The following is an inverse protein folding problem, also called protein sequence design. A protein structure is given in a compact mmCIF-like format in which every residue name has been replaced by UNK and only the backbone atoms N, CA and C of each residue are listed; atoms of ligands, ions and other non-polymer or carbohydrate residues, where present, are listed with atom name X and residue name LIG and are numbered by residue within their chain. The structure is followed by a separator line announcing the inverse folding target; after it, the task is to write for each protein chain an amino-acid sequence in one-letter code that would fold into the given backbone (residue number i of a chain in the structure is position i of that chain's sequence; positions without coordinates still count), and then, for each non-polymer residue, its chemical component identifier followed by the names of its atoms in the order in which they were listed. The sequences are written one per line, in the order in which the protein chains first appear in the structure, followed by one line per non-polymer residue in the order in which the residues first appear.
data_IF_830024489323
#
_entry.id   IF_830024489323
#
_cell.length_a   1.000
_cell.length_b   1.000
_cell.length_c   1.000
_cell.angle_alpha   90.00
_cell.angle_beta   90.00
_cell.angle_gamma   90.00
#
_symmetry.space_group_name_H-M   'P 1'
#
loop_
_entity.id
_entity.type
_entity.pdbx_description
1 polymer ?
#
# COMPACT_ATOMS: atom_id res chain seq x y z
N UNK A 1 2.71 -7.64 63.97
CA UNK A 1 1.47 -7.46 62.62
C UNK A 1 1.74 -5.77 62.45
N UNK A 2 2.58 -5.35 61.68
CA UNK A 2 2.45 -5.47 60.07
C UNK A 2 3.36 -5.27 59.51
N UNK A 3 3.68 -6.25 58.61
CA UNK A 3 5.68 -6.00 57.97
C UNK A 3 5.24 -5.33 56.97
N UNK A 4 6.32 -4.52 56.15
CA UNK A 4 6.11 -3.82 54.91
C UNK A 4 5.64 -4.59 53.74
N UNK A 5 4.91 -3.33 52.79
CA UNK A 5 4.33 -3.74 51.40
C UNK A 5 5.66 -3.31 50.85
N UNK A 6 6.70 -4.17 50.15
CA UNK A 6 7.43 -3.93 49.08
C UNK A 6 7.29 -4.92 47.67
N UNK A 7 6.93 -4.09 46.79
CA UNK A 7 6.21 -4.45 45.29
C UNK A 7 7.25 -3.90 44.80
N UNK A 8 8.22 -4.22 43.97
CA UNK A 8 8.84 -4.18 42.18
C UNK A 8 9.97 -4.49 42.26
N UNK A 9 10.36 -5.19 41.21
CA UNK A 9 10.31 -4.74 40.01
C UNK A 9 9.62 -5.09 39.08
N UNK A 10 9.20 -4.45 38.18
CA UNK A 10 8.84 -4.52 37.11
C UNK A 10 9.91 -5.53 35.98
N UNK A 11 9.54 -6.47 35.19
CA UNK A 11 9.90 -6.80 34.38
C UNK A 11 9.16 -6.64 32.88
N UNK A 12 9.11 -5.63 32.39
CA UNK A 12 8.82 -5.52 30.83
C UNK A 12 9.47 -5.63 30.05
N UNK A 13 9.57 -6.78 29.40
CA UNK A 13 10.48 -7.22 28.36
C UNK A 13 9.87 -6.40 27.21
N UNK A 14 10.40 -5.42 26.96
CA UNK A 14 10.30 -4.99 25.85
C UNK A 14 11.00 -5.03 24.68
N UNK A 15 10.63 -5.96 24.16
CA UNK A 15 11.15 -7.01 22.67
C UNK A 15 10.29 -5.80 21.57
N UNK A 16 10.39 -4.67 21.97
CA UNK A 16 9.94 -3.66 20.39
C UNK A 16 10.81 -4.35 19.67
N UNK A 17 10.34 -5.41 18.65
CA UNK A 17 10.91 -5.44 17.14
C UNK A 17 10.46 -4.67 16.29
N UNK A 18 10.71 -3.79 15.80
CA UNK A 18 10.50 -3.21 15.05
C UNK A 18 9.98 -3.34 13.67
N UNK A 19 9.68 -4.74 13.28
CA UNK A 19 8.45 -5.10 12.43
C UNK A 19 7.30 -4.72 12.49
N UNK A 20 7.09 -3.06 12.47
CA UNK A 20 6.24 -2.66 12.81
C UNK A 20 5.27 -2.42 11.13
N UNK A 21 4.07 -3.64 10.97
CA UNK A 21 3.16 -3.87 9.91
C UNK A 21 2.77 -2.72 9.44
N UNK A 22 3.07 -1.56 8.50
CA UNK A 22 2.63 -0.84 8.10
C UNK A 22 1.42 -0.90 7.74
N UNK A 23 0.77 0.10 7.94
CA UNK A 23 -0.85 -0.16 7.50
C UNK A 23 -0.96 -0.12 6.13
N UNK A 24 -1.88 -0.85 5.50
CA UNK A 24 -1.86 -0.59 4.16
C UNK A 24 -3.26 0.54 4.08
N UNK A 25 -3.18 1.06 2.69
CA UNK A 25 -3.96 1.96 2.45
C UNK A 25 -4.93 1.30 1.33
N UNK A 26 -6.56 1.31 1.70
CA UNK A 26 -7.52 1.38 1.15
C UNK A 26 -7.86 2.71 0.00
N UNK A 27 -8.15 2.52 -0.76
CA UNK A 27 -8.81 3.62 -1.66
C UNK A 27 -10.69 2.85 -2.22
N UNK A 28 -12.00 3.61 -1.87
CA UNK A 28 -12.78 2.92 -2.39
C UNK A 28 -13.46 3.67 -3.48
N UNK A 29 -13.19 3.06 -4.63
CA UNK A 29 -12.96 3.97 -5.61
C UNK A 29 -14.47 4.48 -6.24
N UNK A 30 -16.02 3.57 -6.27
CA UNK A 30 -16.99 3.99 -5.84
C UNK A 30 -17.32 5.38 -5.37
N UNK A 31 -16.76 5.40 -4.46
CA UNK A 31 -16.98 6.89 -3.08
C UNK A 31 -16.18 8.14 -3.92
N UNK A 32 -14.75 7.83 -4.32
CA UNK A 32 -13.41 8.55 -4.46
C UNK A 32 -13.54 9.21 -6.03
N UNK A 33 -13.90 7.96 -6.81
CA UNK A 33 -13.41 8.36 -8.43
C UNK A 33 -15.08 8.42 -9.26
N UNK A 34 -15.67 9.14 -9.53
CA UNK A 34 -16.95 9.64 -9.61
C UNK A 34 -17.31 9.08 -11.02
N UNK A 35 -16.15 8.88 -11.80
CA UNK A 35 -16.19 8.57 -13.33
C UNK A 35 -15.34 7.41 -13.53
N UNK A 36 -15.43 6.38 -14.05
CA UNK A 36 -14.16 5.59 -14.91
C UNK A 36 -13.88 5.79 -15.85
N UNK A 37 -12.33 5.77 -16.26
CA UNK A 37 -11.62 6.25 -17.16
C UNK A 37 -12.29 5.64 -18.80
N UNK A 38 -12.41 7.13 -19.32
CA UNK A 38 -12.69 6.57 -21.02
C UNK A 38 -12.17 7.00 -21.61
N UNK A 39 -11.74 7.03 -22.94
CA UNK A 39 -11.55 8.08 -24.42
C UNK A 39 -11.83 9.42 -24.05
N UNK A 40 -12.73 10.15 -24.00
CA UNK A 40 -13.01 11.35 -23.64
C UNK A 40 -12.80 11.90 -22.29
N UNK A 41 -12.74 11.55 -20.93
CA UNK A 41 -12.66 12.22 -19.63
C UNK A 41 -11.08 11.81 -19.09
N UNK A 42 -10.01 11.74 -19.74
CA UNK A 42 -8.95 11.40 -19.01
C UNK A 42 -8.48 12.63 -18.64
N UNK A 43 -8.05 13.96 -18.86
CA UNK A 43 -8.16 15.05 -18.12
C UNK A 43 -8.59 14.76 -16.57
N UNK A 44 -9.53 15.12 -16.49
CA UNK A 44 -10.36 15.38 -14.95
C UNK A 44 -10.29 13.58 -14.52
N UNK A 45 -10.35 12.70 -15.24
CA UNK A 45 -9.99 11.62 -13.94
C UNK A 45 -8.72 11.25 -13.45
N UNK A 46 -7.78 11.57 -14.38
CA UNK A 46 -6.11 11.79 -14.22
C UNK A 46 -5.87 12.74 -13.07
N UNK A 47 -6.94 14.45 -12.97
CA UNK A 47 -6.76 15.29 -11.93
C UNK A 47 -7.48 14.80 -10.50
N UNK A 48 -8.20 13.75 -10.59
CA UNK A 48 -9.23 13.15 -9.53
C UNK A 48 -8.20 11.81 -9.10
N UNK A 49 -7.63 11.16 -10.02
CA UNK A 49 -6.95 9.82 -9.24
C UNK A 49 -5.70 9.99 -8.68
N UNK A 50 -4.72 11.50 -9.77
CA UNK A 50 -3.22 11.72 -8.74
C UNK A 50 -3.68 13.15 -8.06
N UNK A 51 -4.69 13.19 -7.46
CA UNK A 51 -4.80 14.27 -6.19
C UNK A 51 -5.13 12.79 -5.11
N UNK A 52 -5.69 11.74 -5.20
CA UNK A 52 -5.72 11.09 -4.33
C UNK A 52 -4.77 10.05 -3.93
N UNK A 53 -3.95 9.99 -4.82
CA UNK A 53 -2.35 9.16 -4.65
C UNK A 53 -2.23 10.05 -4.05
N UNK A 54 -1.46 11.21 -4.42
CA UNK A 54 -0.61 12.07 -3.19
C UNK A 54 -0.85 12.85 -2.30
N UNK A 55 -2.50 12.50 -2.05
CA UNK A 55 -3.20 12.62 -0.40
C UNK A 55 -2.86 11.45 0.43
N UNK A 56 -2.42 10.34 -0.20
CA UNK A 56 -2.43 9.05 0.29
C UNK A 56 -0.87 8.62 0.31
N UNK A 57 -0.40 9.53 0.08
CA UNK A 57 1.49 9.12 -0.58
C UNK A 57 1.66 8.02 -1.13
N UNK A 58 0.95 7.86 -1.92
CA UNK A 58 0.94 6.39 -3.35
C UNK A 58 1.59 6.67 -4.49
N UNK A 59 1.86 7.50 -4.79
CA UNK A 59 2.17 7.83 -6.03
C UNK A 59 3.58 7.23 -6.80
N UNK A 60 4.58 7.23 -5.80
CA UNK A 60 5.97 6.40 -5.81
C UNK A 60 5.30 4.72 -6.52
N UNK A 61 4.51 4.16 -5.96
CA UNK A 61 4.26 2.80 -6.87
C UNK A 61 4.34 2.94 -8.25
N UNK A 62 3.47 4.30 -8.64
CA UNK A 62 2.85 4.46 -9.67
C UNK A 62 3.82 4.82 -10.82
N UNK A 63 4.39 6.16 -10.72
CA UNK A 63 5.85 6.59 -11.32
C UNK A 63 6.88 6.13 -11.00
N UNK A 64 7.53 4.89 -10.57
CA UNK A 64 8.34 4.09 -10.14
C UNK A 64 9.56 4.60 -9.03
N UNK A 65 9.22 5.50 -8.89
CA UNK A 65 10.03 6.03 -7.43
C UNK A 65 10.01 5.73 -5.90
N UNK A 66 9.18 4.39 -6.07
CA UNK A 66 9.06 3.51 -5.01
C UNK A 66 9.16 2.53 -5.66
N UNK A 67 10.48 1.96 -5.85
CA UNK A 67 10.42 0.41 -6.74
C UNK A 67 10.51 -0.37 -5.80
N UNK A 68 9.80 -1.84 -6.27
CA UNK A 68 9.75 -2.99 -5.12
C UNK A 68 11.07 -3.05 -4.85
N UNK A 69 10.68 -3.91 -3.32
CA UNK A 69 11.85 -4.31 -2.61
C UNK A 69 12.80 -5.62 -3.22
N UNK A 70 13.52 -5.86 -3.41
CA UNK A 70 14.75 -7.43 -4.09
C UNK A 70 13.70 -8.10 -3.10
N UNK A 71 13.66 -9.50 -4.00
CA UNK A 71 12.54 -10.54 -3.48
C UNK A 71 13.50 -11.15 -2.89
N UNK A 72 12.48 -11.51 -1.65
CA UNK A 72 13.43 -11.59 0.08
C UNK A 72 14.36 -13.49 -0.30
N UNK A 73 15.21 -13.63 0.58
CA UNK A 73 15.84 -15.01 0.23
C UNK A 73 15.45 -15.78 1.89
N UNK A 74 16.28 -16.78 1.96
CA UNK A 74 16.53 -17.51 3.11
C UNK A 74 17.32 -17.01 4.56
N UNK A 75 18.23 -15.57 3.55
CA UNK A 75 18.86 -14.84 4.39
C UNK A 75 18.47 -13.91 4.89
N UNK A 76 17.62 -13.14 4.11
CA UNK A 76 16.78 -11.74 4.62
C UNK A 76 16.89 -11.77 5.95
N UNK A 77 16.70 -10.31 6.51
CA UNK A 77 16.08 -10.28 7.57
C UNK A 77 14.80 -9.78 7.93
N UNK A 78 13.99 -10.10 8.97
CA UNK A 78 12.68 -10.37 9.14
C UNK A 78 12.12 -8.27 8.47
N UNK A 79 12.83 -7.56 9.04
CA UNK A 79 12.63 -6.30 8.27
C UNK A 79 12.15 -5.65 6.98
N UNK A 80 13.52 -7.05 5.75
CA UNK A 80 13.26 -6.94 4.23
C UNK A 80 12.12 -7.64 4.08
N UNK A 81 11.51 -8.61 4.41
CA UNK A 81 10.81 -9.54 4.40
C UNK A 81 8.95 -8.77 4.61
N UNK A 82 9.46 -7.91 5.93
CA UNK A 82 7.86 -7.56 6.01
C UNK A 82 8.03 -6.22 4.58
N UNK A 83 9.10 -5.57 4.43
CA UNK A 83 9.09 -4.20 3.67
C UNK A 83 8.52 -4.44 2.31
N UNK A 84 9.25 -5.98 1.54
CA UNK A 84 8.75 -6.60 0.60
C UNK A 84 7.35 -7.01 0.07
N UNK A 85 6.63 -7.52 1.80
CA UNK A 85 5.56 -8.24 1.58
C UNK A 85 4.52 -6.82 1.77
N UNK A 86 4.53 -5.70 2.77
CA UNK A 86 4.17 -4.30 2.47
C UNK A 86 3.93 -4.17 1.65
N UNK A 87 5.27 -3.33 0.45
CA UNK A 87 5.41 -3.17 -0.94
C UNK A 87 4.37 -3.86 -1.95
N UNK A 88 4.21 -5.55 -1.74
CA UNK A 88 3.32 -6.21 -2.89
C UNK A 88 2.17 -6.07 -2.41
N UNK A 89 1.64 -6.07 -1.15
CA UNK A 89 0.16 -6.20 -1.01
C UNK A 89 -0.11 -4.59 -1.22
N UNK A 90 0.65 -3.17 -1.30
CA UNK A 90 -0.20 -2.29 -1.60
C UNK A 90 -0.02 -1.96 -3.17
N UNK A 91 0.69 -2.20 -3.78
CA UNK A 91 0.77 -2.58 -5.00
C UNK A 91 -0.21 -2.96 -5.76
N UNK A 92 -1.07 -4.27 -5.36
CA UNK A 92 -1.90 -4.92 -5.41
C UNK A 92 -3.37 -4.53 -5.40
N UNK A 93 -3.12 -3.70 -4.19
CA UNK A 93 -4.29 -2.50 -3.86
C UNK A 93 -4.53 -1.60 -4.71
N UNK A 94 -3.24 -0.78 -5.29
CA UNK A 94 -3.42 -0.07 -6.32
C UNK A 94 -3.95 -0.53 -7.87
N UNK A 95 -3.11 -2.14 -8.26
CA UNK A 95 -3.70 -2.24 -9.24
C UNK A 95 -4.75 -2.67 -9.28
N UNK A 96 -5.54 -3.28 -8.55
CA UNK A 96 -7.47 -3.08 -8.09
C UNK A 96 -7.91 -1.63 -8.26
N UNK A 97 -7.26 -0.71 -7.72
CA UNK A 97 -7.94 0.96 -7.21
C UNK A 97 -7.83 1.02 -9.46
N UNK A 98 -6.74 1.15 -9.64
CA UNK A 98 -6.86 1.15 -11.31
C UNK A 98 -7.69 0.25 -12.02
N UNK A 99 -8.13 -0.99 -12.13
CA UNK A 99 -9.15 -1.47 -12.28
C UNK A 99 -10.54 -1.40 -12.26
N UNK A 100 -10.47 -1.18 -11.21
CA UNK A 100 -12.07 -0.56 -10.84
C UNK A 100 -12.71 0.97 -11.07
N UNK A 101 -11.19 1.43 -11.59
CA UNK A 101 -11.24 2.91 -12.01
C UNK A 101 -11.24 2.87 -13.76
N UNK A 102 -11.26 1.98 -14.11
CA UNK A 102 -11.08 2.20 -15.76
C UNK A 102 -12.90 1.82 -16.43
N UNK A 103 -12.80 2.08 -17.38
CA UNK A 103 -14.24 1.87 -18.56
C UNK A 103 -13.51 0.35 -18.66
N UNK A 104 -14.21 -0.55 -19.18
CA UNK A 104 -13.98 -2.20 -20.08
C UNK A 104 -13.20 -1.92 -21.13
N UNK A 105 -13.34 -0.97 -22.15
CA UNK A 105 -12.24 -0.55 -22.98
C UNK A 105 -10.68 -0.25 -22.64
N UNK A 106 -11.01 0.40 -21.69
CA UNK A 106 -9.28 0.87 -20.97
C UNK A 106 -8.93 -0.36 -20.58
N UNK A 107 -9.46 -0.94 -19.13
CA UNK A 107 -9.36 -2.38 -18.62
C UNK A 107 -8.35 -3.65 -19.85
N UNK A 108 -9.53 -3.70 -20.80
CA UNK A 108 -8.78 -4.97 -21.75
C UNK A 108 -7.60 -4.56 -22.69
N UNK A 109 -7.14 -3.12 -22.75
CA UNK A 109 -5.64 -2.97 -22.69
C UNK A 109 -4.51 -3.09 -21.33
N UNK A 110 -5.18 -3.34 -20.18
CA UNK A 110 -3.88 -3.76 -18.83
C UNK A 110 -4.20 -3.92 -18.55
N UNK A 111 -5.51 -5.38 -18.62
CA UNK A 111 -5.87 -6.62 -17.84
C UNK A 111 -4.80 -7.78 -17.52
N UNK A 112 -3.91 -7.77 -18.44
CA UNK A 112 -2.09 -8.83 -18.34
C UNK A 112 -1.28 -8.01 -17.54
N UNK A 113 -1.24 -6.64 -16.71
CA UNK A 113 -0.13 -5.73 -15.91
C UNK A 113 -0.04 -6.47 -14.55
N UNK A 114 0.95 -6.72 -14.16
CA UNK A 114 1.31 -7.53 -12.68
C UNK A 114 1.45 -6.38 -11.82
N UNK A 115 1.64 -5.20 -12.08
CA UNK A 115 2.14 -4.09 -10.66
C UNK A 115 1.17 -2.79 -11.69
N UNK A 116 1.08 -2.25 -10.60
CA UNK A 116 0.31 -0.43 -10.73
C UNK A 116 1.02 0.34 -11.24
N UNK A 117 2.18 -0.28 -11.52
CA UNK A 117 3.12 0.50 -12.89
C UNK A 117 3.14 0.66 -13.91
N UNK A 118 2.83 -0.41 -14.18
CA UNK A 118 2.35 -1.15 -15.71
C UNK A 118 1.49 -1.19 -16.09
N UNK A 119 0.36 -0.52 -15.29
CA UNK A 119 -1.02 -0.60 -15.29
C UNK A 119 -1.16 0.84 -16.58
#
# INVERSE_FOLDING_TARGET
MSSNVHSTPYSVSGDSNPSSDLPLVTINTSNQIPCKLTTSNYPSWHATFTTILFGYNLMGYLDGTLPCPPTPTEKSSPSALAHYAHWYRQDQLLLNVIFSSVSETVMSLIAMTTTSHDA
#
